data_IF_777238283080
#
_entry.id   IF_777238283080
#
_cell.length_a   1.000
_cell.length_b   1.000
_cell.length_c   1.000
_cell.angle_alpha   90.00
_cell.angle_beta   90.00
_cell.angle_gamma   90.00
#
_symmetry.space_group_name_H-M   'P 1'
#
loop_
_entity.id
_entity.type
_entity.pdbx_description
1 polymer ?
#
# COMPACT_ATOMS: atom_id res chain seq x y z
N UNK A 1 -23.91 -0.97 -24.16
CA UNK A 1 -24.21 -0.17 -22.68
C UNK A 1 -25.48 -1.17 -21.89
N UNK A 2 -24.72 -1.46 -21.03
CA UNK A 2 -25.15 -2.73 -19.79
C UNK A 2 -23.82 -2.97 -18.98
N UNK A 3 -24.66 -2.11 -17.57
CA UNK A 3 -24.24 -1.76 -16.51
C UNK A 3 -24.35 -3.32 -15.35
N UNK A 4 -23.49 -2.89 -14.25
CA UNK A 4 -23.80 -3.47 -13.00
C UNK A 4 -23.44 -5.30 -13.18
N UNK A 5 -22.50 -5.77 -12.03
CA UNK A 5 -22.42 -5.26 -10.74
C UNK A 5 -21.18 -5.84 -9.82
N UNK A 6 -20.32 -4.89 -9.67
CA UNK A 6 -19.13 -5.62 -8.61
C UNK A 6 -19.71 -5.64 -7.36
N UNK A 7 -19.60 -6.59 -6.69
CA UNK A 7 -19.68 -6.05 -5.13
C UNK A 7 -18.97 -6.34 -4.40
N UNK A 8 -18.81 -5.01 -3.37
CA UNK A 8 -17.89 -4.87 -2.25
C UNK A 8 -18.24 -5.32 -1.04
N UNK A 9 -17.56 -6.00 -0.33
CA UNK A 9 -17.99 -6.81 0.89
C UNK A 9 -18.37 -5.52 1.81
N UNK A 10 -19.05 -5.42 2.67
CA UNK A 10 -19.95 -5.20 3.83
C UNK A 10 -19.59 -4.20 4.58
N UNK A 11 -19.65 -2.59 4.30
CA UNK A 11 -19.56 -1.35 5.34
C UNK A 11 -20.77 -1.27 6.26
N UNK A 12 -20.59 -1.86 7.68
CA UNK A 12 -21.61 -1.55 8.43
C UNK A 12 -22.02 -0.07 8.34
N UNK A 13 -23.01 0.52 8.81
CA UNK A 13 -23.28 1.86 8.53
C UNK A 13 -23.55 1.91 9.50
N UNK A 14 -22.66 3.33 10.36
CA UNK A 14 -22.81 4.29 11.31
C UNK A 14 -24.01 4.89 11.58
N UNK A 15 -24.56 4.86 12.98
CA UNK A 15 -25.77 5.76 12.85
C UNK A 15 -26.10 7.17 12.46
N UNK A 16 -26.98 7.15 11.54
CA UNK A 16 -27.30 9.00 10.79
C UNK A 16 -27.85 9.41 12.00
N UNK A 17 -27.07 10.51 12.24
CA UNK A 17 -27.96 11.94 13.04
C UNK A 17 -28.53 12.53 12.34
N UNK A 18 -29.67 12.65 12.43
CA UNK A 18 -31.10 12.91 11.58
C UNK A 18 -31.57 14.63 12.62
N UNK A 19 -31.20 15.22 11.34
CA UNK A 19 -31.01 16.78 11.77
C UNK A 19 -32.15 17.30 12.44
N UNK A 20 -33.17 16.47 13.34
CA UNK A 20 -34.41 16.65 14.34
C UNK A 20 -34.23 17.07 16.18
N UNK A 21 -32.64 16.52 16.46
CA UNK A 21 -32.48 16.06 17.67
C UNK A 21 -32.15 17.60 18.49
N UNK A 22 -32.09 18.58 17.68
CA UNK A 22 -30.88 20.28 18.49
C UNK A 22 -31.95 21.13 18.34
N UNK A 23 -33.31 20.67 18.23
CA UNK A 23 -34.31 21.96 18.39
C UNK A 23 -35.74 21.02 18.97
N UNK A 24 -35.89 20.98 20.55
CA UNK A 24 -36.79 20.80 21.56
C UNK A 24 -36.52 21.32 22.47
N UNK A 25 -35.61 22.15 22.97
CA UNK A 25 -34.96 22.17 24.67
C UNK A 25 -35.62 23.71 25.25
N UNK A 26 -36.81 24.31 24.73
CA UNK A 26 -36.88 25.71 24.94
C UNK A 26 -39.23 25.40 25.44
N UNK A 27 -39.19 24.13 25.43
CA UNK A 27 -40.84 23.74 26.17
C UNK A 27 -41.30 22.81 27.22
N UNK A 28 -40.33 22.71 27.94
CA UNK A 28 -40.95 21.13 29.14
C UNK A 28 -41.52 21.84 30.61
N UNK A 29 -41.75 22.84 30.44
CA UNK A 29 -42.32 23.59 31.55
C UNK A 29 -43.91 23.15 31.93
N UNK A 30 -44.52 21.83 32.11
CA UNK A 30 -45.41 22.08 33.30
C UNK A 30 -45.58 20.51 33.08
N UNK A 31 -46.12 20.04 34.05
CA UNK A 31 -46.66 18.71 34.56
C UNK A 31 -46.15 17.64 34.18
N UNK A 32 -45.80 16.19 34.99
CA UNK A 32 -45.85 16.16 36.62
C UNK A 32 -46.52 14.41 36.64
N UNK A 33 -45.12 14.20 37.72
CA UNK A 33 -45.19 12.90 38.52
C UNK A 33 -45.54 12.17 37.90
N UNK A 34 -44.29 10.84 37.27
CA UNK A 34 -44.20 9.42 37.32
C UNK A 34 -42.72 9.45 37.99
N UNK A 35 -42.84 8.70 39.07
CA UNK A 35 -41.68 8.53 40.23
C UNK A 35 -40.67 7.30 39.05
N UNK A 36 -39.38 8.36 38.69
CA UNK A 36 -38.08 7.84 38.81
C UNK A 36 -38.10 6.70 39.75
N UNK A 37 -37.04 5.61 39.93
CA UNK A 37 -37.24 5.22 40.77
C UNK A 37 -35.79 6.06 41.54
N UNK A 38 -36.11 6.51 42.54
CA UNK A 38 -35.17 7.31 43.24
C UNK A 38 -33.92 6.55 44.05
N UNK A 39 -33.20 6.05 42.64
CA UNK A 39 -31.90 5.60 42.92
C UNK A 39 -31.13 6.32 44.09
N UNK A 40 -31.17 5.65 45.32
CA UNK A 40 -30.55 6.27 46.25
C UNK A 40 -29.16 7.17 46.29
N UNK A 41 -29.70 8.04 46.72
CA UNK A 41 -28.00 8.67 46.15
C UNK A 41 -26.68 7.93 46.87
N UNK A 42 -26.68 7.02 47.56
CA UNK A 42 -25.67 6.05 47.53
C UNK A 42 -25.42 5.25 45.95
N UNK A 43 -26.73 4.68 45.68
CA UNK A 43 -26.40 3.66 44.34
C UNK A 43 -26.02 4.81 43.54
N UNK A 44 -26.70 5.94 43.31
CA UNK A 44 -25.90 6.99 41.89
C UNK A 44 -24.10 7.62 42.11
N UNK A 45 -24.01 6.94 43.35
CA UNK A 45 -22.69 7.29 43.84
C UNK A 45 -21.72 6.12 43.36
N UNK A 46 -22.58 5.09 43.43
CA UNK A 46 -21.85 3.54 43.45
C UNK A 46 -21.78 3.67 41.91
N UNK A 47 -22.81 3.97 41.19
CA UNK A 47 -22.35 4.08 39.67
C UNK A 47 -22.02 4.73 39.36
N UNK A 48 -21.67 6.11 39.54
CA UNK A 48 -20.60 7.02 39.48
C UNK A 48 -18.84 6.36 39.52
N UNK A 49 -18.71 5.93 40.93
CA UNK A 49 -17.48 5.24 41.05
C UNK A 49 -17.12 3.95 40.37
N UNK A 50 -18.15 3.15 39.90
CA UNK A 50 -18.12 2.41 38.67
C UNK A 50 -18.26 2.85 37.51
N UNK A 51 -18.38 3.91 37.13
CA UNK A 51 -18.40 4.27 35.77
C UNK A 51 -16.53 5.04 35.40
N UNK A 52 -16.36 5.49 36.85
CA UNK A 52 -14.89 6.59 36.66
C UNK A 52 -14.10 5.05 36.53
N UNK A 53 -14.29 4.11 37.25
CA UNK A 53 -13.33 2.72 37.30
C UNK A 53 -13.44 2.17 36.11
N UNK A 54 -14.46 2.26 35.33
CA UNK A 54 -14.44 1.64 33.68
C UNK A 54 -14.21 2.80 32.57
N UNK A 55 -14.02 3.74 33.08
CA UNK A 55 -13.56 4.85 32.04
C UNK A 55 -11.83 4.77 32.40
N UNK A 56 -11.84 4.71 33.34
CA UNK A 56 -9.83 4.43 33.86
C UNK A 56 -9.14 3.37 33.45
N UNK A 57 -9.70 2.22 33.26
CA UNK A 57 -9.43 0.87 32.39
C UNK A 57 -9.68 1.24 30.38
N UNK A 58 -10.71 2.04 30.03
CA UNK A 58 -10.98 2.37 28.77
C UNK A 58 -9.74 3.33 28.65
N UNK A 59 -9.59 4.19 29.31
CA UNK A 59 -8.08 5.18 28.96
C UNK A 59 -7.35 4.41 28.71
N UNK A 60 -6.77 3.45 29.73
CA UNK A 60 -5.50 2.68 29.61
C UNK A 60 -5.76 1.89 28.62
N UNK A 61 -6.83 1.51 28.16
CA UNK A 61 -7.04 0.46 26.70
C UNK A 61 -6.31 1.71 25.52
N UNK A 62 -6.90 2.92 25.92
CA UNK A 62 -6.80 3.39 24.71
C UNK A 62 -5.64 3.76 24.44
N UNK A 63 -4.99 4.39 25.23
CA UNK A 63 -3.82 5.20 25.24
C UNK A 63 -2.08 3.74 25.14
N UNK A 64 -2.49 2.19 25.50
CA UNK A 64 -1.87 1.29 25.10
C UNK A 64 -2.42 0.96 23.40
N UNK A 65 -3.50 1.17 22.68
CA UNK A 65 -3.95 0.94 21.37
C UNK A 65 -3.08 1.84 20.78
N UNK A 66 -2.99 3.16 21.12
CA UNK A 66 -2.23 4.24 20.65
C UNK A 66 -1.51 4.22 19.94
N UNK A 67 -0.32 3.77 21.53
CA UNK A 67 0.91 3.59 20.95
C UNK A 67 1.35 2.42 20.34
N UNK A 68 0.31 1.26 20.37
CA UNK A 68 0.85 -0.10 19.14
C UNK A 68 0.24 0.74 17.62
N UNK A 69 -0.60 1.67 17.43
CA UNK A 69 -1.03 1.96 16.38
C UNK A 69 -0.18 3.45 15.82
N UNK A 70 0.67 3.62 16.47
CA UNK A 70 1.96 5.02 16.07
C UNK A 70 3.06 3.77 15.97
N UNK A 71 3.42 2.91 16.65
CA UNK A 71 4.24 1.93 16.39
C UNK A 71 4.22 0.92 15.22
N UNK A 72 2.91 0.30 14.83
CA UNK A 72 3.14 -0.09 13.50
C UNK A 72 2.97 1.22 12.65
N UNK A 73 2.35 2.35 12.24
CA UNK A 73 2.21 3.07 11.12
C UNK A 73 3.69 3.73 11.08
N UNK A 74 4.56 4.13 12.04
CA UNK A 74 5.90 4.16 11.94
C UNK A 74 6.64 3.08 11.11
N UNK A 75 6.27 1.72 11.55
CA UNK A 75 7.29 0.96 10.94
C UNK A 75 6.70 0.65 9.71
N UNK A 76 5.54 0.77 9.04
CA UNK A 76 4.99 1.13 7.57
C UNK A 76 5.46 2.29 7.02
N UNK A 77 5.51 3.20 7.57
CA UNK A 77 6.58 4.38 6.93
C UNK A 77 8.13 4.28 6.83
N UNK A 78 8.38 3.11 7.93
CA UNK A 78 10.28 3.14 7.07
C UNK A 78 10.21 1.87 6.14
N UNK A 79 9.08 0.98 6.14
CA UNK A 79 8.94 0.15 5.34
C UNK A 79 8.68 0.57 3.66
N UNK A 80 7.78 1.49 3.83
CA UNK A 80 7.81 2.30 2.30
C UNK A 80 8.61 3.26 1.98
N UNK A 81 9.59 4.04 2.96
CA UNK A 81 11.07 4.70 2.28
C UNK A 81 12.32 3.48 1.52
N UNK A 82 11.93 2.12 2.49
CA UNK A 82 13.50 1.17 2.02
C UNK A 82 12.33 0.18 0.86
N UNK A 83 11.20 -0.13 0.76
CA UNK A 83 10.96 -0.71 -0.04
C UNK A 83 10.75 -1.02 -1.59
N UNK A 84 10.13 0.03 -1.80
CA UNK A 84 9.54 0.14 -3.40
C UNK A 84 10.61 1.37 -4.05
N UNK A 85 11.03 1.98 -3.66
CA UNK A 85 11.71 3.00 -4.21
C UNK A 85 12.77 2.75 -5.61
N UNK A 86 12.28 2.95 -6.17
CA UNK A 86 13.33 2.60 -7.41
C UNK A 86 14.51 3.39 -7.39
N UNK A 87 14.46 4.75 -7.31
CA UNK A 87 15.65 5.42 -7.26
C UNK A 87 15.64 6.69 -6.45
N UNK A 88 16.58 7.27 -5.12
CA UNK A 88 16.57 8.07 -4.03
C UNK A 88 18.27 9.05 -4.70
N UNK A 89 18.22 9.72 -4.34
CA UNK A 89 19.55 10.32 -4.27
C UNK A 89 19.97 10.18 -2.85
N UNK A 90 21.08 9.82 -2.84
CA UNK A 90 22.21 9.42 -1.92
C UNK A 90 23.08 10.65 -1.56
N UNK A 91 23.04 11.65 -2.27
CA UNK A 91 23.94 12.57 -1.23
C UNK A 91 25.26 12.99 -2.32
N UNK A 92 26.41 13.42 -1.96
CA UNK A 92 27.57 13.85 -2.60
C UNK A 92 28.52 12.66 -2.06
N UNK A 93 29.28 12.09 -3.12
CA UNK A 93 30.59 11.87 -2.63
C UNK A 93 31.53 12.52 -1.96
N UNK A 94 32.41 11.75 -1.53
CA UNK A 94 34.02 13.26 -1.42
C UNK A 94 34.26 13.50 -2.34
N UNK A 95 34.32 12.85 -3.72
CA UNK A 95 34.96 13.56 -4.63
C UNK A 95 33.98 14.58 -5.18
N UNK A 96 32.93 14.93 -4.64
CA UNK A 96 32.23 15.74 -5.02
C UNK A 96 30.76 15.41 -6.23
N UNK A 97 31.21 13.59 -6.26
CA UNK A 97 29.89 13.82 -7.44
C UNK A 97 28.84 13.07 -6.49
N UNK A 98 27.77 13.19 -7.54
CA UNK A 98 26.58 12.76 -7.06
C UNK A 98 26.28 11.18 -7.49
N UNK A 99 25.81 10.68 -6.01
CA UNK A 99 25.62 9.18 -5.19
C UNK A 99 24.00 8.67 -5.69
N UNK A 100 23.42 7.91 -6.21
CA UNK A 100 21.75 7.44 -5.93
C UNK A 100 21.97 5.66 -5.80
N UNK A 101 20.78 6.00 -5.16
CA UNK A 101 20.39 4.71 -4.59
C UNK A 101 19.48 3.88 -5.99
N UNK A 102 19.88 2.65 -6.56
CA UNK A 102 19.16 2.66 -7.48
C UNK A 102 18.58 0.76 -7.21
N UNK A 103 17.62 0.11 -7.34
CA UNK A 103 17.15 -0.77 -7.21
C UNK A 103 17.19 -1.05 -8.84
N UNK A 104 17.64 -2.98 -8.56
CA UNK A 104 18.05 -3.61 -10.33
C UNK A 104 17.08 -4.23 -10.65
N UNK A 105 15.64 -3.98 -10.78
CA UNK A 105 14.70 -4.66 -11.07
C UNK A 105 14.92 -5.21 -12.84
N UNK A 106 15.56 -6.58 -12.77
CA UNK A 106 15.58 -7.17 -14.11
C UNK A 106 14.01 -7.94 -14.78
N UNK A 107 13.82 -7.89 -15.75
CA UNK A 107 13.20 -9.15 -16.39
C UNK A 107 13.20 -10.14 -16.64
N UNK A 108 12.40 -11.42 -16.31
CA UNK A 108 12.36 -12.36 -15.98
C UNK A 108 13.82 -13.14 -17.46
N UNK A 109 13.61 -12.70 -18.37
CA UNK A 109 14.29 -13.04 -19.43
C UNK A 109 16.11 -12.66 -19.38
N UNK A 110 16.46 -11.85 -18.31
CA UNK A 110 17.17 -10.70 -17.58
C UNK A 110 18.24 -11.16 -17.44
N UNK A 111 17.91 -12.88 -16.63
CA UNK A 111 18.89 -13.48 -15.86
C UNK A 111 18.94 -13.09 -14.05
N UNK A 112 19.78 -13.57 -13.65
CA UNK A 112 19.80 -13.30 -12.19
C UNK A 112 21.19 -12.53 -11.63
N UNK A 113 21.73 -11.94 -12.63
CA UNK A 113 22.85 -11.03 -12.19
C UNK A 113 23.26 -10.15 -13.40
N UNK A 114 23.60 -8.95 -13.20
CA UNK A 114 24.17 -7.79 -13.94
C UNK A 114 25.85 -7.32 -13.84
N UNK A 115 26.32 -7.47 -14.59
CA UNK A 115 27.85 -7.23 -14.55
C UNK A 115 28.44 -5.91 -15.30
N UNK A 116 28.66 -5.03 -14.42
CA UNK A 116 29.37 -3.78 -15.29
C UNK A 116 31.09 -3.82 -14.78
N UNK A 117 31.91 -3.69 -15.76
CA UNK A 117 33.77 -4.05 -14.58
C UNK A 117 33.65 -4.82 -14.01
N UNK A 118 33.24 -5.97 -14.02
CA UNK A 118 33.51 -6.91 -13.23
C UNK A 118 32.75 -7.19 -12.10
N UNK A 119 32.10 -6.42 -12.02
CA UNK A 119 31.23 -6.41 -10.99
C UNK A 119 30.26 -6.94 -10.91
N UNK A 120 29.23 -7.89 -9.89
CA UNK A 120 27.97 -8.55 -10.55
C UNK A 120 27.16 -7.31 -9.36
N UNK A 121 26.06 -7.28 -10.20
CA UNK A 121 24.62 -6.50 -9.62
C UNK A 121 23.61 -7.67 -9.47
N UNK A 122 22.95 -7.91 -8.28
CA UNK A 122 21.62 -8.63 -8.37
C UNK A 122 20.86 -8.43 -8.40
N UNK A 123 19.80 -9.66 -9.14
CA UNK A 123 18.13 -8.53 -9.16
C UNK A 123 17.81 -8.48 -7.81
N UNK A 124 16.66 -7.69 -7.80
CA UNK A 124 15.90 -7.24 -6.56
C UNK A 124 16.80 -6.26 -5.20
N UNK A 125 18.14 -6.76 -5.65
CA UNK A 125 18.82 -5.40 -4.75
C UNK A 125 19.30 -4.01 -5.23
N UNK A 126 19.26 -2.94 -3.73
CA UNK A 126 19.49 -1.87 -3.80
C UNK A 126 20.90 -1.63 -4.04
N UNK A 127 21.60 -0.60 -4.95
CA UNK A 127 23.15 -0.25 -5.18
C UNK A 127 23.49 1.23 -4.77
N UNK A 128 24.07 1.81 -4.44
CA UNK A 128 24.96 3.24 -4.73
C UNK A 128 25.60 3.11 -6.05
N UNK A 129 24.74 3.92 -6.88
CA UNK A 129 25.77 4.40 -8.01
C UNK A 129 26.35 6.00 -8.33
N UNK A 130 27.18 6.04 -9.53
CA UNK A 130 27.73 7.22 -9.82
C UNK A 130 26.70 7.72 -10.42
N UNK A 131 26.36 9.11 -11.18
CA UNK A 131 25.51 9.38 -11.83
C UNK A 131 25.70 8.58 -13.48
N UNK A 132 26.82 8.23 -13.69
CA UNK A 132 27.23 7.84 -15.63
C UNK A 132 26.93 6.57 -15.41
N UNK A 133 27.71 5.93 -13.75
CA UNK A 133 27.26 4.45 -13.83
C UNK A 133 25.73 4.15 -13.94
N UNK A 134 24.85 4.84 -12.95
CA UNK A 134 23.31 4.61 -13.00
C UNK A 134 22.79 4.81 -14.33
N UNK A 135 22.82 5.65 -15.02
CA UNK A 135 22.06 5.94 -16.68
C UNK A 135 22.89 4.85 -17.43
N UNK A 136 23.79 4.45 -17.40
CA UNK A 136 24.38 2.73 -17.85
C UNK A 136 23.71 1.21 -17.69
N UNK A 137 23.50 1.31 -16.03
CA UNK A 137 22.61 0.45 -15.46
C UNK A 137 21.50 0.54 -15.40
N UNK A 138 20.30 1.68 -16.01
CA UNK A 138 18.97 2.05 -16.18
C UNK A 138 19.07 1.51 -18.12
N UNK A 139 19.82 1.93 -18.71
CA UNK A 139 19.88 1.59 -20.23
C UNK A 139 19.63 -0.23 -20.19
N UNK A 140 20.57 -0.59 -19.50
CA UNK A 140 20.63 -2.17 -19.45
C UNK A 140 19.22 -3.09 -19.09
N UNK A 141 19.10 -2.44 -17.56
CA UNK A 141 17.56 -2.70 -17.32
C UNK A 141 16.30 -2.52 -18.55
N UNK A 142 16.03 -1.34 -18.80
CA UNK A 142 15.41 -1.34 -19.45
C UNK A 142 15.30 -1.94 -21.25
N UNK A 143 16.47 -2.32 -21.47
CA UNK A 143 16.84 -3.23 -22.32
C UNK A 143 16.02 -4.61 -22.02
N UNK A 144 16.41 -5.40 -21.36
CA UNK A 144 15.73 -6.33 -20.61
C UNK A 144 14.32 -6.57 -20.87
N UNK A 145 13.76 -4.87 -20.19
CA UNK A 145 12.03 -5.40 -20.16
C UNK A 145 11.74 -4.88 -21.59
N UNK A 146 12.41 -4.23 -22.37
CA UNK A 146 12.13 -3.90 -23.87
C UNK A 146 11.97 -5.70 -24.90
N UNK A 147 13.02 -6.51 -24.31
CA UNK A 147 13.22 -7.61 -25.41
C UNK A 147 11.97 -8.29 -24.61
N UNK A 148 11.86 -8.73 -23.32
CA UNK A 148 10.89 -9.27 -22.74
C UNK A 148 9.17 -8.65 -22.83
N UNK A 149 9.32 -7.76 -23.53
CA UNK A 149 7.61 -7.08 -24.36
C UNK A 149 8.00 -7.45 -25.30
N UNK A 150 8.96 -7.92 -26.51
CA UNK A 150 9.56 -8.14 -27.54
C UNK A 150 9.09 -9.61 -27.64
N UNK A 151 9.20 -10.83 -26.51
CA UNK A 151 9.31 -11.95 -26.25
C UNK A 151 7.84 -12.77 -26.60
N UNK A 152 7.22 -11.85 -25.23
CA UNK A 152 5.79 -11.90 -24.96
C UNK A 152 5.02 -10.78 -25.99
N UNK A 153 5.42 -10.44 -26.69
CA UNK A 153 4.26 -9.87 -27.59
C UNK A 153 3.45 -8.73 -27.58
N UNK A 154 4.14 -8.23 -26.53
CA UNK A 154 3.10 -6.76 -26.06
C UNK A 154 3.69 -6.01 -27.06
N UNK A 155 4.98 -5.94 -27.61
CA UNK A 155 5.55 -5.42 -28.65
C UNK A 155 4.69 -5.23 -30.07
N UNK A 156 3.34 -5.08 -30.80
CA UNK A 156 3.25 -5.03 -31.82
C UNK A 156 3.87 -4.22 -32.94
N UNK A 157 4.51 -5.58 -33.29
CA UNK A 157 5.48 -5.48 -34.99
C UNK A 157 4.62 -5.60 -35.87
N UNK A 158 4.13 -5.30 -36.81
CA UNK A 158 3.34 -5.57 -38.07
C UNK A 158 4.47 -6.75 -39.17
N UNK A 159 5.71 -7.07 -39.27
CA UNK A 159 6.26 -7.37 -40.17
C UNK A 159 6.94 -9.12 -39.46
N UNK A 160 6.46 -8.83 -38.24
CA UNK A 160 7.17 -9.74 -37.63
C UNK A 160 6.15 -11.34 -37.93
N UNK A 161 7.09 -11.99 -38.31
CA UNK A 161 6.05 -13.38 -38.43
C UNK A 161 6.01 -14.41 -37.21
N UNK A 162 4.93 -14.73 -36.39
CA UNK A 162 4.51 -15.32 -35.55
C UNK A 162 5.42 -16.92 -35.64
N UNK A 163 6.75 -16.66 -34.75
CA UNK A 163 7.56 -18.03 -34.45
C UNK A 163 6.62 -18.67 -33.98
N UNK A 164 7.02 -20.27 -34.28
CA UNK A 164 6.74 -21.69 -33.64
C UNK A 164 7.04 -22.04 -32.25
N UNK A 165 6.25 -21.54 -31.14
CA UNK A 165 6.96 -21.69 -29.73
C UNK A 165 7.04 -23.14 -29.82
N UNK A 166 6.52 -24.23 -31.02
CA UNK A 166 6.75 -25.75 -30.48
C UNK A 166 7.75 -26.38 -31.22
N UNK A 167 8.88 -27.12 -30.83
CA UNK A 167 9.78 -27.82 -31.04
C UNK A 167 9.16 -28.89 -32.23
N UNK A 168 8.52 -28.48 -33.72
CA UNK A 168 7.96 -29.40 -34.10
C UNK A 168 7.89 -28.95 -35.32
N UNK A 169 8.53 -30.22 -36.61
CA UNK A 169 8.48 -30.01 -37.79
C UNK A 169 6.97 -29.39 -38.47
N UNK A 170 6.33 -28.44 -38.03
CA UNK A 170 5.05 -28.00 -38.42
C UNK A 170 4.72 -26.72 -38.95
N UNK A 171 3.64 -26.21 -39.33
CA UNK A 171 3.49 -25.11 -39.39
C UNK A 171 2.61 -24.19 -38.35
N UNK A 172 3.02 -23.13 -37.74
CA UNK A 172 2.55 -22.30 -36.93
C UNK A 172 0.98 -22.39 -36.77
N UNK A 173 0.27 -23.14 -35.72
CA UNK A 173 -1.22 -23.28 -35.37
C UNK A 173 -2.01 -22.00 -34.98
N UNK A 174 -3.09 -21.56 -36.05
CA UNK A 174 -3.91 -21.07 -36.04
C UNK A 174 -4.23 -19.94 -34.45
N UNK A 175 -3.90 -21.25 -33.68
CA UNK A 175 -4.26 -20.26 -31.93
C UNK A 175 -3.19 -19.27 -31.25
N UNK A 176 -1.86 -20.10 -32.40
CA UNK A 176 -0.66 -19.57 -31.18
C UNK A 176 0.00 -17.88 -32.55
N UNK A 177 -1.01 -17.56 -33.60
CA UNK A 177 -1.06 -16.72 -33.88
C UNK A 177 -1.97 -15.42 -33.67
N UNK A 178 -1.12 -14.73 -32.13
CA UNK A 178 -1.79 -13.61 -31.74
C UNK A 178 -0.67 -12.85 -31.63
#
# INVERSE_FOLDING_TARGET
MGARNTQEPNKTPAPEMTEADVMDSSQAASQGTGAAPEESIEALRERIKALEADNEKLSAAKDVAEEESARLSAQAQSSLLTTSVVERFAGKSEDGKELWWYRVDLAPCGGTDLRINGKPYLHGETYKFDTDTLRTIKEMVARTWVHENDINGHAFNPYRKAQNKVLGAGSVPSWARQ
#
